data_IF_366547035016
#
_entry.id   IF_366547035016
#
_cell.length_a   1.000
_cell.length_b   1.000
_cell.length_c   1.000
_cell.angle_alpha   90.00
_cell.angle_beta   90.00
_cell.angle_gamma   90.00
#
_symmetry.space_group_name_H-M   'P 1'
#
loop_
_entity.id
_entity.type
_entity.pdbx_description
1 polymer ?
#
# COMPACT_ATOMS: atom_id res chain seq x y z
N UNK A 1 5.68 2.77 -3.62
CA UNK A 1 5.63 3.12 -4.55
C UNK A 1 4.69 2.49 -5.83
N UNK A 2 4.21 2.83 -6.83
CA UNK A 2 3.52 2.07 -7.55
C UNK A 2 4.09 1.23 -8.90
N UNK A 3 3.83 0.22 -9.28
CA UNK A 3 4.17 -0.24 -10.57
C UNK A 3 4.75 0.68 -11.27
N UNK A 4 5.95 0.27 -12.31
CA UNK A 4 5.88 1.29 -13.63
C UNK A 4 6.24 2.82 -13.02
N UNK A 5 5.45 3.25 -11.84
CA UNK A 5 5.90 4.62 -11.62
C UNK A 5 4.12 5.07 -11.73
N UNK A 6 3.71 3.93 -12.69
CA UNK A 6 1.80 4.59 -13.03
C UNK A 6 1.45 5.30 -12.06
N UNK A 7 0.66 6.89 -12.07
CA UNK A 7 0.52 7.80 -11.62
C UNK A 7 -0.77 7.75 -11.27
N UNK A 8 -1.60 6.79 -10.68
CA UNK A 8 -2.88 6.28 -10.02
C UNK A 8 -3.38 6.54 -8.51
N UNK A 9 -2.47 6.86 -8.13
CA UNK A 9 -2.40 7.06 -6.56
C UNK A 9 -3.15 8.26 -5.77
N UNK A 10 -3.17 9.48 -7.07
CA UNK A 10 -3.57 10.81 -6.62
C UNK A 10 -5.74 10.53 -7.01
N UNK A 11 -5.68 9.29 -7.83
CA UNK A 11 -6.94 9.64 -8.69
C UNK A 11 -8.43 9.56 -7.93
N UNK A 12 -9.63 9.59 -8.01
CA UNK A 12 -10.50 9.25 -6.75
C UNK A 12 -10.79 8.10 -6.29
N UNK A 13 -10.09 7.02 -7.50
CA UNK A 13 -9.89 5.38 -6.86
C UNK A 13 -8.84 4.81 -5.86
N UNK A 14 -7.87 5.72 -6.57
CA UNK A 14 -6.42 5.54 -5.29
C UNK A 14 -6.62 6.31 -3.99
N UNK A 15 -7.48 7.25 -3.96
CA UNK A 15 -7.34 8.19 -2.80
C UNK A 15 -8.66 7.64 -2.12
N UNK A 16 -9.33 6.83 -2.67
CA UNK A 16 -10.42 6.64 -1.73
C UNK A 16 -9.99 4.77 -0.70
N UNK A 17 -10.00 4.14 -1.49
CA UNK A 17 -9.49 2.83 -1.50
C UNK A 17 -8.51 2.98 -0.47
N UNK A 18 -7.13 3.41 -0.60
CA UNK A 18 -6.10 3.92 0.05
C UNK A 18 -6.78 4.13 1.67
N UNK A 19 -7.39 5.89 1.63
CA UNK A 19 -8.46 6.03 2.92
C UNK A 19 -9.08 4.66 3.18
N UNK A 20 -10.02 3.90 2.97
CA UNK A 20 -10.40 2.60 3.45
C UNK A 20 -9.19 1.66 3.57
N UNK A 21 -8.33 1.10 2.98
CA UNK A 21 -7.55 0.28 3.73
C UNK A 21 -6.95 0.76 4.81
N UNK A 22 -6.61 1.86 5.02
CA UNK A 22 -5.27 2.53 5.93
C UNK A 22 -6.38 2.52 7.53
N UNK A 23 -8.22 2.99 7.07
CA UNK A 23 -8.95 2.61 8.52
C UNK A 23 -9.34 1.44 8.74
N UNK A 24 -9.68 0.11 7.46
CA UNK A 24 -9.71 -1.22 8.04
C UNK A 24 -8.72 -1.83 9.08
N UNK A 25 -7.44 -1.67 8.66
CA UNK A 25 -6.33 -1.86 8.95
C UNK A 25 -5.93 -1.62 10.63
N UNK A 26 -6.01 0.22 10.73
CA UNK A 26 -6.16 0.33 12.14
C UNK A 26 -7.10 -0.26 12.65
N UNK A 27 -8.46 -0.53 12.29
CA UNK A 27 -9.56 -1.41 13.89
C UNK A 27 -8.63 -2.83 14.28
N UNK A 28 -7.82 -3.55 13.37
CA UNK A 28 -7.12 -4.52 14.19
C UNK A 28 -5.57 -4.68 14.50
N UNK A 29 -5.08 -3.30 13.53
CA UNK A 29 -3.56 -3.11 14.14
C UNK A 29 -3.54 -1.92 14.36
N UNK A 30 -3.72 -1.30 15.77
CA UNK A 30 -3.68 0.28 15.61
C UNK A 30 -2.16 1.11 14.81
N UNK A 31 -2.62 1.95 14.89
CA UNK A 31 -0.69 3.17 14.18
C UNK A 31 -1.40 4.27 14.98
N UNK A 32 -0.69 5.55 14.86
CA UNK A 32 -0.85 6.47 14.65
C UNK A 32 0.00 6.91 13.37
N UNK A 33 -0.54 7.96 12.50
CA UNK A 33 -0.05 8.72 11.51
C UNK A 33 0.14 9.64 11.24
N UNK A 34 1.73 10.07 11.76
CA UNK A 34 2.66 11.39 11.88
C UNK A 34 2.18 12.24 10.71
N UNK A 35 2.64 11.99 9.83
CA UNK A 35 2.59 12.29 8.23
C UNK A 35 2.16 11.26 7.14
N UNK A 36 1.52 11.43 6.25
CA UNK A 36 1.49 10.68 4.84
C UNK A 36 1.12 11.53 3.26
N UNK A 37 2.33 11.58 2.98
CA UNK A 37 2.15 12.20 1.33
C UNK A 37 1.74 11.51 0.64
N UNK A 38 0.80 11.84 -0.33
CA UNK A 38 0.28 10.77 -1.07
C UNK A 38 0.78 11.61 -2.78
N UNK A 39 1.49 11.05 -3.47
CA UNK A 39 2.24 11.48 -4.62
C UNK A 39 1.46 10.32 -6.20
N UNK A 40 1.26 11.21 -7.31
CA UNK A 40 0.66 10.45 -8.29
C UNK A 40 1.33 8.91 -8.34
N UNK A 41 2.60 8.50 -8.06
CA UNK A 41 3.14 7.58 -8.36
C UNK A 41 3.70 6.65 -7.04
N UNK A 42 3.98 7.22 -5.88
CA UNK A 42 4.24 7.08 -4.63
C UNK A 42 3.82 7.69 -3.03
N UNK A 43 3.91 6.88 -2.22
CA UNK A 43 3.49 7.30 -1.10
C UNK A 43 4.02 7.35 0.26
N UNK A 44 4.50 8.45 0.43
CA UNK A 44 5.48 8.60 1.79
C UNK A 44 4.60 8.47 3.47
N UNK A 45 5.17 7.57 4.34
CA UNK A 45 3.93 7.52 5.60
C UNK A 45 5.23 7.70 6.87
N UNK A 46 4.95 8.64 7.64
CA UNK A 46 5.72 8.05 9.28
C UNK A 46 4.34 7.43 10.23
N UNK A 47 4.96 6.65 10.92
CA UNK A 47 3.82 6.05 11.62
C UNK A 47 4.31 5.73 13.18
N UNK A 48 3.57 6.06 14.03
CA UNK A 48 3.92 5.83 15.27
C UNK A 48 3.82 4.68 15.27
N UNK A 49 3.36 3.28 15.88
CA UNK A 49 3.15 2.18 16.81
C UNK A 49 3.00 2.13 18.36
N UNK A 50 2.09 1.27 18.51
CA UNK A 50 1.64 1.29 19.72
C UNK A 50 3.41 0.68 20.84
N UNK A 51 3.26 0.58 22.40
CA UNK A 51 4.72 0.29 23.01
C UNK A 51 4.86 -1.00 22.61
N UNK A 52 6.29 -1.32 21.87
CA UNK A 52 6.61 -3.24 21.84
C UNK A 52 6.25 -3.12 20.87
N UNK A 53 5.17 -2.97 19.85
CA UNK A 53 4.94 -3.62 18.68
C UNK A 53 5.75 -2.71 17.58
N UNK A 54 6.68 -3.58 16.64
CA UNK A 54 7.20 -3.28 15.80
C UNK A 54 6.99 -4.09 14.24
N UNK A 55 5.24 -4.31 14.22
CA UNK A 55 4.95 -5.25 13.11
C UNK A 55 4.45 -3.80 12.06
N UNK A 56 5.66 -2.92 11.48
CA UNK A 56 4.71 -2.46 10.68
C UNK A 56 4.71 -3.10 9.38
N UNK A 57 5.70 -4.08 9.06
CA UNK A 57 5.53 -5.22 7.77
C UNK A 57 4.01 -5.36 7.78
N UNK A 58 3.41 -5.61 8.51
CA UNK A 58 2.12 -6.39 8.59
C UNK A 58 1.04 -5.60 7.98
N UNK A 59 0.90 -4.46 8.91
CA UNK A 59 0.25 -3.14 8.09
C UNK A 59 0.34 -2.72 6.74
N UNK A 60 1.59 -2.44 6.31
CA UNK A 60 1.39 -2.42 5.39
C UNK A 60 1.08 -3.16 4.13
N UNK A 61 1.28 -4.38 4.65
CA UNK A 61 1.23 -5.93 3.66
C UNK A 61 -0.27 -5.75 3.29
N UNK A 62 -0.84 -5.48 4.44
CA UNK A 62 -2.83 -5.67 4.24
C UNK A 62 -3.67 -4.46 3.50
N UNK A 63 -2.51 -3.16 4.01
CA UNK A 63 -2.71 -1.93 2.96
C UNK A 63 -2.70 -1.98 1.51
N UNK A 64 -1.20 -2.70 1.25
CA UNK A 64 -1.34 -2.81 -0.29
C UNK A 64 -2.12 -3.98 -0.83
N UNK A 65 -2.55 -5.28 -0.06
CA UNK A 65 -3.27 -6.20 -0.08
C UNK A 65 -4.75 -5.50 0.18
N UNK A 66 -5.57 -5.07 0.52
CA UNK A 66 -6.48 -4.56 0.42
C UNK A 66 -6.88 -3.70 -0.90
N UNK A 67 -5.89 -2.66 -0.89
CA UNK A 67 -5.62 -1.53 -2.31
C UNK A 67 -5.76 -2.30 -3.31
N UNK A 68 -5.26 -3.54 -3.60
CA UNK A 68 -4.75 -4.56 -4.97
C UNK A 68 -6.01 -5.23 -5.29
N UNK A 69 -7.21 -5.64 -4.36
CA UNK A 69 -8.36 -6.12 -4.17
C UNK A 69 -9.26 -5.40 -4.72
N UNK A 70 -8.88 -4.06 -4.49
CA UNK A 70 -10.19 -3.32 -4.91
C UNK A 70 -10.29 -2.28 -5.59
N UNK A 71 -8.83 -1.77 -6.15
CA UNK A 71 -8.34 -1.22 -7.35
C UNK A 71 -7.94 -1.87 -8.49
N UNK A 72 -7.79 -2.96 -8.31
CA UNK A 72 -7.09 -3.65 -10.12
C UNK A 72 -8.15 -3.81 -11.17
N UNK A 73 -9.39 -4.22 -10.52
CA UNK A 73 -10.88 -4.21 -11.41
C UNK A 73 -11.12 -2.62 -12.08
N UNK A 74 -10.89 -1.98 -11.01
CA UNK A 74 -11.43 -0.58 -11.34
C UNK A 74 -10.64 0.26 -12.13
N UNK A 75 -9.15 0.33 -12.09
CA UNK A 75 -8.29 1.26 -12.65
C UNK A 75 -8.13 0.49 -13.82
N UNK A 76 -8.46 -0.60 -14.28
CA UNK A 76 -8.33 -1.32 -15.82
C UNK A 76 -6.62 -1.63 -15.87
N UNK A 77 -5.85 -1.82 -15.30
CA UNK A 77 -4.48 -1.91 -15.07
C UNK A 77 -4.64 -3.46 -15.60
N UNK A 78 -4.19 -3.25 -17.20
CA UNK A 78 -3.61 -4.59 -17.24
C UNK A 78 -2.47 -5.25 -16.89
N UNK A 79 -2.76 -6.56 -16.80
CA UNK A 79 -2.03 -7.43 -15.69
C UNK A 79 -1.33 -8.10 -16.62
N UNK A 80 -0.48 -7.64 -17.45
CA UNK A 80 0.64 -8.62 -18.08
C UNK A 80 1.43 -9.32 -16.85
N UNK A 81 1.44 -10.36 -15.69
CA UNK A 81 2.17 -10.40 -15.26
C UNK A 81 3.25 -11.70 -15.14
N UNK A 82 4.44 -11.21 -14.94
CA UNK A 82 5.56 -11.94 -15.81
C UNK A 82 5.20 -13.85 -14.43
N UNK A 83 5.80 -14.26 -15.24
CA UNK A 83 5.72 -16.05 -14.33
C UNK A 83 6.35 -16.00 -12.93
N UNK A 84 7.26 -15.12 -12.59
CA UNK A 84 7.63 -15.12 -12.02
C UNK A 84 6.77 -14.54 -10.65
N UNK A 85 6.21 -13.51 -11.03
CA UNK A 85 5.08 -12.67 -10.23
C UNK A 85 3.56 -13.75 -10.06
N UNK A 86 3.49 -14.68 -11.38
CA UNK A 86 2.65 -15.47 -10.87
C UNK A 86 2.87 -16.75 -9.74
N UNK A 87 3.90 -16.96 -9.74
CA UNK A 87 4.37 -17.93 -8.85
C UNK A 87 4.19 -17.54 -7.40
N UNK A 88 4.28 -16.17 -7.38
CA UNK A 88 4.59 -15.60 -6.08
C UNK A 88 3.06 -15.12 -5.70
N UNK A 89 2.50 -15.06 -6.47
CA UNK A 89 1.01 -14.38 -6.27
C UNK A 89 0.65 -13.02 -6.07
N UNK A 90 2.06 -12.38 -6.68
CA UNK A 90 2.39 -11.20 -6.88
C UNK A 90 1.40 -10.26 -7.73
N UNK A 91 0.76 -9.03 -7.26
CA UNK A 91 0.05 -7.94 -8.51
C UNK A 91 1.22 -6.65 -9.22
N UNK A 92 0.64 -6.35 -10.04
CA UNK A 92 1.12 -5.39 -10.74
C UNK A 92 1.44 -4.16 -10.34
N UNK A 93 0.29 -3.69 -9.54
CA UNK A 93 -0.03 -2.58 -9.22
C UNK A 93 1.35 -1.92 -7.81
N UNK A 94 1.80 -2.23 -7.36
CA UNK A 94 2.96 -2.47 -6.18
C UNK A 94 4.37 -2.45 -7.13
N UNK A 95 5.60 -1.59 -6.52
CA UNK A 95 6.46 -2.15 -6.69
C UNK A 95 6.90 -3.11 -5.43
N UNK A 96 7.40 -4.35 -5.53
CA UNK A 96 8.24 -5.61 -4.90
C UNK A 96 8.13 -5.06 -3.79
N UNK A 97 9.47 -4.12 -3.31
CA UNK A 97 10.39 -3.47 -2.16
C UNK A 97 9.38 -2.46 -2.04
N UNK A 98 9.99 -1.85 -0.93
CA UNK A 98 9.10 -0.66 -0.07
C UNK A 98 10.41 -0.26 0.39
N UNK A 99 11.01 1.24 1.07
CA UNK A 99 11.79 1.44 2.12
C UNK A 99 11.24 1.74 2.97
N UNK A 100 11.78 1.02 4.24
CA UNK A 100 11.47 1.77 5.76
C UNK A 100 12.32 2.24 6.32
N UNK A 101 12.08 2.92 7.31
CA UNK A 101 13.52 3.30 8.35
C UNK A 101 12.26 3.25 10.06
N UNK A 102 13.20 2.68 10.69
CA UNK A 102 12.71 2.64 12.11
C UNK A 102 13.38 3.31 13.38
N UNK A 103 12.83 4.39 13.28
CA UNK A 103 13.84 5.35 14.81
C UNK A 103 12.94 4.59 16.04
N UNK A 104 14.08 4.37 17.09
CA UNK A 104 13.76 3.77 18.40
C UNK A 104 14.66 4.57 19.29
#
# INVERSE_FOLDING_TARGET
MTYQRRPWLCSDIGRFTLRKAINDVRQNYPFSIDALILLPNHLHCIWTLPDGDTNYTTRWRLIKTFVTKQCSEKLAIESQLTDSRHKRRESNLWQRRFWEHATR
#
